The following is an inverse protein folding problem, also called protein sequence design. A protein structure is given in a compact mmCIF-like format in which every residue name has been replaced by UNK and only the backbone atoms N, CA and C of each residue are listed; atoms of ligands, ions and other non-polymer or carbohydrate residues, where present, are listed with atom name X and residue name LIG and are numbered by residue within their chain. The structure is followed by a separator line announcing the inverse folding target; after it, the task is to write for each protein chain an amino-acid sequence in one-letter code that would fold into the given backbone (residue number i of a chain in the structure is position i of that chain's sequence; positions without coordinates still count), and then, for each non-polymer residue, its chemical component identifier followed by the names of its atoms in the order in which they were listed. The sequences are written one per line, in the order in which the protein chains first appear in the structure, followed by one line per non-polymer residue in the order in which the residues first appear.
data_IF_075490335585
#
_entry.id   IF_075490335585
#
_cell.length_a   1.000
_cell.length_b   1.000
_cell.length_c   1.000
_cell.angle_alpha   90.00
_cell.angle_beta   90.00
_cell.angle_gamma   90.00
#
_symmetry.space_group_name_H-M   'P 1'
#
loop_
_entity.id
_entity.type
_entity.pdbx_description
1 polymer ?
#
# COMPACT_ATOMS: atom_id res chain seq x y z
N UNK A 1 4.95 -19.94 4.35
CA UNK A 1 5.38 -19.60 3.54
C UNK A 1 5.11 -20.68 2.08
N UNK A 2 4.79 -21.76 2.61
CA UNK A 2 4.91 -22.73 1.62
C UNK A 2 5.92 -22.95 0.45
N UNK A 3 7.10 -22.70 0.94
CA UNK A 3 8.49 -23.27 -0.09
C UNK A 3 8.41 -24.72 0.51
N UNK A 4 9.12 -25.15 -0.80
CA UNK A 4 9.02 -26.80 -1.02
C UNK A 4 10.72 -26.87 -0.09
N UNK A 5 10.74 -27.25 0.56
CA UNK A 5 12.12 -27.31 1.61
C UNK A 5 13.62 -28.10 0.94
N UNK A 6 12.78 -28.97 -0.46
CA UNK A 6 14.00 -29.77 -1.20
C UNK A 6 14.46 -29.33 -2.29
N UNK A 7 13.90 -27.84 -2.13
CA UNK A 7 14.18 -26.90 -3.34
C UNK A 7 15.04 -26.02 -3.13
N UNK A 8 16.01 -25.50 -3.99
CA UNK A 8 16.60 -23.95 -3.60
C UNK A 8 15.94 -22.88 -3.67
N UNK A 9 16.48 -22.29 -3.21
CA UNK A 9 15.88 -20.85 -3.26
C UNK A 9 15.19 -20.65 -4.98
N UNK A 10 16.33 -20.61 -5.99
CA UNK A 10 16.19 -20.40 -7.43
C UNK A 10 14.97 -21.48 -8.12
N UNK A 11 14.76 -22.45 -7.48
CA UNK A 11 13.61 -23.67 -7.68
C UNK A 11 12.29 -23.02 -7.41
N UNK A 12 12.43 -22.67 -6.23
CA UNK A 12 11.20 -22.13 -5.63
C UNK A 12 10.41 -21.25 -6.32
N UNK A 13 11.32 -20.26 -6.53
CA UNK A 13 11.38 -19.11 -7.31
C UNK A 13 10.31 -19.39 -9.15
N UNK A 14 11.55 -20.05 -9.60
CA UNK A 14 11.22 -20.59 -10.46
C UNK A 14 9.58 -21.58 -11.08
N UNK A 15 9.41 -22.30 -10.15
CA UNK A 15 8.59 -23.12 -9.28
C UNK A 15 7.26 -23.18 -10.55
N UNK A 16 6.39 -21.98 -10.95
CA UNK A 16 5.51 -21.58 -11.56
C UNK A 16 5.94 -21.74 -13.16
N UNK A 17 7.16 -21.37 -13.65
CA UNK A 17 7.12 -21.58 -15.09
C UNK A 17 7.85 -22.76 -14.90
N UNK A 18 8.25 -23.49 -14.49
CA UNK A 18 8.36 -25.08 -14.44
C UNK A 18 6.86 -25.89 -14.77
N UNK A 19 6.63 -26.01 -13.57
CA UNK A 19 5.17 -26.28 -14.05
C UNK A 19 4.67 -25.81 -15.63
N UNK A 20 4.62 -24.53 -16.34
CA UNK A 20 4.38 -24.43 -17.23
C UNK A 20 5.14 -24.65 -18.73
N UNK A 21 6.07 -25.63 -18.11
CA UNK A 21 6.98 -25.98 -19.34
C UNK A 21 8.05 -25.39 -19.67
N UNK A 22 8.48 -24.20 -19.18
CA UNK A 22 9.26 -22.88 -19.93
C UNK A 22 10.81 -23.95 -19.24
N UNK A 23 11.68 -23.70 -20.57
CA UNK A 23 12.94 -23.73 -20.75
C UNK A 23 13.73 -23.46 -19.66
N UNK A 24 14.77 -24.33 -19.55
CA UNK A 24 15.98 -24.69 -18.23
C UNK A 24 16.30 -22.59 -18.10
N UNK A 25 16.61 -21.90 -19.27
CA UNK A 25 17.38 -21.18 -19.46
C UNK A 25 16.35 -19.58 -19.02
N UNK A 26 15.07 -19.96 -19.73
CA UNK A 26 14.25 -19.16 -18.73
C UNK A 26 13.89 -19.14 -17.39
N UNK A 27 13.80 -20.29 -16.67
CA UNK A 27 13.51 -20.79 -15.58
C UNK A 27 14.61 -19.59 -14.47
N UNK A 28 15.79 -19.95 -15.11
CA UNK A 28 16.79 -19.71 -14.11
C UNK A 28 16.78 -17.94 -14.97
N UNK A 29 16.68 -17.40 -15.56
CA UNK A 29 16.77 -16.11 -15.93
C UNK A 29 15.51 -15.22 -15.09
N UNK A 30 14.58 -15.63 -15.27
CA UNK A 30 13.52 -15.19 -14.77
C UNK A 30 13.68 -15.39 -13.12
N UNK A 31 13.90 -16.59 -12.73
CA UNK A 31 13.99 -16.20 -11.16
C UNK A 31 14.98 -15.37 -10.53
N UNK A 32 16.43 -15.20 -10.93
CA UNK A 32 17.29 -14.16 -10.54
C UNK A 32 16.76 -12.94 -10.26
N UNK A 33 16.15 -12.90 -11.67
CA UNK A 33 15.87 -11.63 -12.00
C UNK A 33 14.51 -11.39 -10.72
N UNK A 34 13.70 -11.75 -10.25
CA UNK A 34 12.93 -11.49 -8.90
C UNK A 34 13.45 -11.86 -8.29
N UNK A 35 14.52 -12.78 -7.86
CA UNK A 35 15.20 -13.03 -6.61
C UNK A 35 16.01 -11.87 -6.07
N UNK A 36 16.71 -11.14 -7.31
CA UNK A 36 17.42 -9.56 -6.80
C UNK A 36 16.68 -8.51 -6.85
N UNK A 37 15.18 -8.62 -7.52
CA UNK A 37 14.56 -7.11 -6.77
C UNK A 37 13.60 -7.38 -5.61
N UNK A 38 13.50 -8.46 -4.89
CA UNK A 38 13.22 -8.72 -4.11
C UNK A 38 14.64 -9.08 -2.58
N UNK A 39 15.66 -8.70 -3.14
CA UNK A 39 17.43 -8.57 -1.87
C UNK A 39 17.13 -9.65 -1.97
N UNK A 40 17.44 -10.69 -2.60
CA UNK A 40 18.59 -12.27 -2.26
C UNK A 40 18.83 -12.48 -3.57
N UNK A 41 19.54 -12.10 -3.87
CA UNK A 41 20.62 -12.13 -4.98
C UNK A 41 21.87 -12.70 -4.18
N UNK A 42 22.43 -13.33 -4.45
CA UNK A 42 23.29 -14.64 -3.97
C UNK A 42 23.07 -15.91 -2.91
N UNK A 43 21.91 -16.15 -2.88
CA UNK A 43 20.68 -16.99 -2.11
C UNK A 43 20.43 -17.96 -3.36
N UNK A 44 20.36 -17.91 -4.61
CA UNK A 44 20.06 -18.59 -4.99
C UNK A 44 20.33 -20.41 -5.01
N UNK A 45 20.90 -20.75 -4.46
CA UNK A 45 21.85 -22.12 -4.07
C UNK A 45 21.22 -23.00 -3.06
N UNK A 46 20.73 -21.69 -1.53
CA UNK A 46 20.37 -21.75 -0.54
C UNK A 46 19.23 -22.48 -0.41
N UNK A 47 18.84 -23.31 0.72
CA UNK A 47 17.60 -24.13 0.97
C UNK A 47 16.63 -23.57 2.11
N UNK A 48 15.57 -23.44 1.82
CA UNK A 48 14.53 -22.48 2.82
C UNK A 48 14.83 -22.88 3.96
N UNK A 49 15.62 -24.20 4.45
CA UNK A 49 16.01 -24.31 6.38
C UNK A 49 17.21 -23.49 6.26
N UNK A 50 18.01 -22.54 5.49
CA UNK A 50 19.09 -22.24 5.74
C UNK A 50 18.64 -20.43 5.47
N UNK A 51 17.39 -19.97 5.64
CA UNK A 51 17.15 -18.67 5.44
C UNK A 51 15.88 -18.22 6.53
N UNK A 52 16.13 -17.01 7.43
CA UNK A 52 15.29 -16.44 8.00
C UNK A 52 13.76 -16.25 7.87
N UNK A 53 12.69 -16.64 8.37
CA UNK A 53 11.02 -16.36 7.93
C UNK A 53 11.16 -15.39 6.99
N UNK A 54 11.59 -13.88 7.09
CA UNK A 54 11.47 -12.74 6.11
C UNK A 54 12.38 -13.10 4.60
N UNK A 55 13.22 -13.90 5.01
CA UNK A 55 13.48 -14.61 3.34
C UNK A 55 12.90 -15.44 2.87
N UNK A 56 12.29 -16.09 3.99
CA UNK A 56 11.65 -17.31 2.83
C UNK A 56 10.54 -16.41 2.48
N UNK A 57 9.75 -15.84 3.53
CA UNK A 57 8.33 -15.03 2.16
C UNK A 57 8.55 -14.38 1.35
N UNK A 58 9.90 -13.41 1.16
CA UNK A 58 11.07 -13.00 0.03
C UNK A 58 11.19 -13.79 -0.97
N UNK A 59 11.33 -14.84 -1.12
CA UNK A 59 11.19 -15.86 -2.08
C UNK A 59 10.15 -16.11 -2.02
N UNK A 60 8.77 -16.34 -1.89
CA UNK A 60 7.42 -16.33 -1.78
C UNK A 60 6.77 -15.46 -2.97
N UNK A 61 7.40 -13.98 -2.53
CA UNK A 61 6.70 -13.26 -3.10
C UNK A 61 8.01 -13.09 -4.84
N UNK A 62 8.57 -13.43 -5.01
CA UNK A 62 9.43 -13.90 -5.70
C UNK A 62 8.86 -14.49 -7.05
N UNK A 63 8.40 -15.83 -6.38
CA UNK A 63 7.52 -16.82 -7.02
C UNK A 63 6.57 -16.58 -7.20
N UNK A 64 5.90 -15.75 -6.93
CA UNK A 64 4.28 -15.25 -7.64
C UNK A 64 4.91 -13.92 -8.46
N UNK A 65 6.07 -13.33 -8.62
CA UNK A 65 6.07 -12.55 -9.75
C UNK A 65 6.58 -13.33 -10.75
N UNK A 66 7.34 -14.37 -10.54
CA UNK A 66 8.08 -15.03 -11.25
C UNK A 66 7.18 -15.91 -12.24
N UNK A 67 5.95 -16.41 -11.62
CA UNK A 67 4.66 -16.89 -11.90
C UNK A 67 3.91 -15.89 -13.86
N UNK A 68 4.06 -14.58 -13.56
CA UNK A 68 3.13 -13.39 -14.52
C UNK A 68 2.20 -13.65 -14.77
N UNK A 69 1.16 -13.55 -13.58
CA UNK A 69 -0.09 -13.87 -14.03
C UNK A 69 -0.85 -12.47 -13.90
N UNK A 70 -1.62 -12.56 -14.70
CA UNK A 70 -2.92 -11.21 -14.60
C UNK A 70 -3.56 -10.81 -13.38
N UNK A 71 -3.59 -11.69 -12.67
CA UNK A 71 -4.12 -11.48 -11.00
C UNK A 71 -2.89 -12.02 -10.02
N UNK A 72 -2.93 -11.48 -9.25
CA UNK A 72 -1.63 -11.91 -8.14
C UNK A 72 -2.42 -11.73 -6.75
N UNK A 73 -2.99 -13.10 -5.96
CA UNK A 73 -3.14 -13.41 -4.81
C UNK A 73 -2.29 -13.45 -3.49
N UNK A 74 -1.98 -12.75 -2.57
CA UNK A 74 -0.97 -12.38 -1.54
C UNK A 74 -2.19 -12.61 -0.37
N UNK A 75 -1.39 -13.42 0.51
CA UNK A 75 -2.17 -13.48 2.22
C UNK A 75 -1.08 -13.46 3.00
N UNK A 76 -1.27 -12.13 3.67
CA UNK A 76 -0.80 -11.65 4.97
C UNK A 76 1.24 -11.87 4.20
N UNK A 77 1.50 -11.66 3.07
CA UNK A 77 2.53 -11.23 2.50
C UNK A 77 3.56 -10.65 3.32
N UNK A 78 3.84 -9.78 4.20
CA UNK A 78 4.59 -9.16 4.73
C UNK A 78 4.73 -9.23 6.66
N UNK A 79 3.59 -10.10 6.75
CA UNK A 79 3.75 -10.27 7.97
C UNK A 79 4.90 -10.77 9.07
N UNK A 80 5.98 -11.18 8.27
CA UNK A 80 7.20 -12.10 8.71
C UNK A 80 7.89 -10.94 8.64
N UNK A 81 7.71 -9.98 8.30
CA UNK A 81 9.38 -8.96 7.39
C UNK A 81 9.16 -8.24 9.07
N UNK A 82 10.65 -7.73 9.09
CA UNK A 82 10.98 -6.38 10.07
C UNK A 82 10.10 -5.22 9.13
N UNK A 83 10.34 -3.98 10.38
CA UNK A 83 9.48 -3.29 9.57
C UNK A 83 10.48 -2.00 8.78
N UNK A 84 11.59 -2.37 8.24
CA UNK A 84 12.82 -1.35 7.20
C UNK A 84 12.05 -2.27 6.12
N UNK A 85 12.19 -3.93 6.19
CA UNK A 85 12.14 -4.57 4.81
C UNK A 85 10.89 -4.35 4.38
N UNK A 86 9.71 -4.72 5.47
CA UNK A 86 8.59 -4.44 5.42
C UNK A 86 8.05 -3.19 4.22
N UNK A 87 8.79 -1.73 4.70
CA UNK A 87 8.42 -0.58 3.62
C UNK A 87 9.21 -0.59 2.48
N UNK A 88 10.29 -1.32 2.10
CA UNK A 88 10.98 -1.90 1.05
C UNK A 88 9.94 -2.42 0.25
N UNK A 89 9.49 -3.77 1.06
CA UNK A 89 9.00 -4.42 -0.03
C UNK A 89 7.32 -3.70 -0.62
N UNK A 90 6.45 -3.41 0.46
CA UNK A 90 5.61 -2.50 0.12
C UNK A 90 5.87 -1.25 -0.91
N UNK A 91 7.19 -0.47 -0.88
CA UNK A 91 6.92 -0.09 -2.06
C UNK A 91 7.78 -0.56 -3.17
N UNK A 92 8.28 -1.87 -3.50
CA UNK A 92 8.55 -2.48 -3.95
C UNK A 92 7.28 -3.04 -4.94
N UNK A 93 6.04 -3.40 -4.30
CA UNK A 93 5.08 -3.94 -4.78
C UNK A 93 4.11 -3.09 -5.63
N UNK A 94 4.42 -1.64 -4.92
CA UNK A 94 3.64 -0.22 -5.53
C UNK A 94 4.38 0.03 -6.95
N UNK A 95 5.40 0.07 -6.97
CA UNK A 95 6.52 0.11 -8.35
C UNK A 95 6.13 -1.15 -9.57
N UNK A 96 5.90 -2.38 -8.84
CA UNK A 96 5.10 -3.02 -9.70
C UNK A 96 4.40 -3.46 -10.70
N UNK A 97 3.55 -2.95 -9.35
CA UNK A 97 1.36 -2.99 -9.90
C UNK A 97 1.86 -1.56 -10.92
N UNK A 98 2.25 -0.49 -10.91
CA UNK A 98 2.67 0.73 -11.97
C UNK A 98 3.22 -0.22 -13.38
N UNK A 99 4.35 -0.36 -13.06
CA UNK A 99 5.23 -1.34 -14.01
C UNK A 99 4.16 -2.40 -14.93
N UNK A 100 3.72 -2.81 -14.56
CA UNK A 100 3.00 -4.29 -14.72
C UNK A 100 1.65 -4.31 -14.76
N UNK A 101 1.11 -3.20 -14.34
CA UNK A 101 -0.76 -3.19 -14.73
C UNK A 101 -1.35 -4.28 -14.03
N UNK A 102 -0.87 -4.98 -13.01
CA UNK A 102 -1.46 -6.07 -12.64
C UNK A 102 -2.47 -6.14 -11.52
N UNK A 103 -3.60 -6.53 -11.42
CA UNK A 103 -4.52 -7.03 -10.47
C UNK A 103 -3.72 -8.00 -9.43
N UNK A 104 -3.52 -7.15 -7.97
CA UNK A 104 -3.21 -7.77 -6.80
C UNK A 104 -4.36 -7.93 -6.13
N UNK A 105 -4.71 -8.89 -5.68
CA UNK A 105 -6.10 -8.73 -4.65
C UNK A 105 -4.80 -9.41 -2.85
N UNK A 106 -5.08 -8.68 -2.29
CA UNK A 106 -4.26 -8.60 -1.24
C UNK A 106 -4.53 -8.80 0.57
N UNK A 107 -4.52 -9.79 1.10
CA UNK A 107 -4.85 -9.95 2.57
C UNK A 107 -4.48 -9.47 3.64
N UNK A 108 -4.51 -8.82 4.09
CA UNK A 108 -3.81 -8.24 5.10
C UNK A 108 -4.86 -7.92 6.61
N UNK A 109 -4.14 -8.37 8.07
CA UNK A 109 -5.11 -7.75 9.10
C UNK A 109 -4.05 -6.24 9.97
N UNK A 110 -3.33 -5.86 9.14
CA UNK A 110 -2.55 -4.20 8.88
C UNK A 110 -3.48 -3.09 8.63
N UNK A 111 -4.44 -2.51 8.61
CA UNK A 111 -4.91 -1.19 8.33
C UNK A 111 -3.91 -0.23 7.71
N UNK A 112 -2.74 0.36 8.25
CA UNK A 112 -1.99 0.46 7.72
C UNK A 112 -1.37 0.26 6.38
N UNK A 113 -1.32 -0.82 6.58
CA UNK A 113 -0.85 -1.55 4.96
C UNK A 113 -1.50 -1.71 3.96
N UNK A 114 -2.99 -1.94 4.03
CA UNK A 114 -4.11 -1.80 3.67
C UNK A 114 -4.54 -0.53 2.90
N UNK A 115 -4.19 0.40 3.79
CA UNK A 115 -4.41 2.07 3.44
C UNK A 115 -3.23 2.45 2.52
N UNK A 116 -2.38 2.12 2.66
CA UNK A 116 -0.91 2.30 1.94
C UNK A 116 -0.99 1.70 0.63
N UNK A 117 -1.55 0.19 0.56
CA UNK A 117 -1.58 0.21 -0.91
C UNK A 117 -2.64 -0.40 -1.52
N UNK A 118 -4.05 -0.22 -1.26
CA UNK A 118 -4.53 -0.53 -1.99
C UNK A 118 -5.03 0.73 -2.57
N UNK A 119 -6.04 0.42 -3.92
CA UNK A 119 -6.87 0.75 -4.85
C UNK A 119 -8.45 1.42 -3.95
N UNK A 120 -8.71 -0.17 -4.15
CA UNK A 120 -10.08 -0.14 -3.31
C UNK A 120 -10.14 -1.39 -2.19
N UNK A 121 -10.44 -0.64 -1.19
CA UNK A 121 -10.13 -1.64 0.28
C UNK A 121 -12.12 -1.99 0.66
N UNK A 122 -11.63 -3.47 1.33
CA UNK A 122 -12.91 -4.59 1.54
C UNK A 122 -12.44 -4.91 2.88
N UNK A 123 -13.01 -4.73 3.68
CA UNK A 123 -13.39 -4.90 5.52
C UNK A 123 -14.33 -5.94 5.81
N UNK A 124 -14.01 -6.82 6.03
CA UNK A 124 -14.59 -8.08 6.43
C UNK A 124 -14.86 -8.11 8.75
N UNK A 125 -15.84 -8.48 8.78
CA UNK A 125 -16.27 -8.93 10.39
C UNK A 125 -16.95 -9.87 10.36
N UNK A 126 -17.01 -10.96 11.10
CA UNK A 126 -17.10 -12.44 11.35
C UNK A 126 -18.11 -12.53 9.99
N UNK A 127 -16.71 -12.92 9.23
CA UNK A 127 -17.26 -13.70 7.14
C UNK A 127 -18.17 -12.78 6.88
N UNK A 128 -18.33 -11.48 7.01
CA UNK A 128 -19.27 -10.75 6.19
C UNK A 128 -18.43 -9.35 5.47
N UNK A 129 -18.70 -8.51 4.36
CA UNK A 129 -18.56 -7.29 4.58
C UNK A 129 -19.15 -6.25 4.96
N UNK A 130 -18.20 -5.62 5.96
CA UNK A 130 -18.57 -4.32 6.72
C UNK A 130 -19.20 -3.17 5.80
N UNK A 131 -18.06 -2.57 5.18
CA UNK A 131 -17.41 -1.53 4.34
C UNK A 131 -16.20 -2.08 3.14
N UNK A 132 -16.46 -0.77 2.31
CA UNK A 132 -15.61 -1.25 1.11
C UNK A 132 -15.98 0.44 0.30
N UNK A 133 -14.36 0.53 -0.56
CA UNK A 133 -14.37 1.53 -0.99
C UNK A 133 -13.12 2.17 -1.33
N UNK A 134 -12.56 3.58 -1.81
CA UNK A 134 -11.73 3.86 -1.41
C UNK A 134 -11.04 4.11 -0.14
N UNK A 135 -9.73 4.00 -0.14
CA UNK A 135 -9.40 3.61 1.22
C UNK A 135 -9.68 5.00 1.66
N UNK A 136 -9.66 6.30 1.40
CA UNK A 136 -9.66 7.43 1.95
C UNK A 136 -11.01 7.75 2.33
N UNK A 137 -11.66 7.36 1.59
CA UNK A 137 -13.35 7.19 1.51
C UNK A 137 -13.79 6.43 2.86
N UNK A 138 -13.22 5.68 3.28
CA UNK A 138 -13.78 4.99 4.33
C UNK A 138 -12.92 5.62 5.59
N UNK A 139 -11.73 6.13 5.46
CA UNK A 139 -11.25 6.99 6.63
C UNK A 139 -12.21 8.34 7.10
N UNK A 140 -12.97 8.76 5.78
CA UNK A 140 -13.19 10.29 5.84
C UNK A 140 -14.47 9.90 6.20
N UNK A 141 -15.14 8.54 6.14
CA UNK A 141 -17.04 8.27 6.17
C UNK A 141 -16.84 7.06 6.51
N UNK A 142 -16.42 6.07 7.74
CA UNK A 142 -17.07 5.16 8.44
C UNK A 142 -18.38 4.66 8.59
N UNK A 143 -19.01 4.01 7.66
CA UNK A 143 -20.16 3.71 7.71
C UNK A 143 -20.77 2.88 9.35
N UNK A 144 -19.77 2.98 10.42
CA UNK A 144 -20.30 1.73 11.67
C UNK A 144 -19.18 1.80 12.66
N UNK A 145 -19.71 2.08 13.81
CA UNK A 145 -19.08 2.50 14.36
C UNK A 145 -17.67 1.50 15.13
N UNK A 146 -17.88 0.27 14.72
CA UNK A 146 -16.74 -0.80 14.18
C UNK A 146 -15.26 -0.68 13.06
N UNK A 147 -15.80 0.43 12.61
CA UNK A 147 -14.84 0.89 11.41
C UNK A 147 -14.64 2.10 12.19
N UNK A 148 -15.47 2.53 13.19
CA UNK A 148 -14.82 4.27 13.49
C UNK A 148 -13.44 3.88 14.71
N UNK A 149 -13.46 2.72 15.23
CA UNK A 149 -12.93 2.14 16.24
C UNK A 149 -11.97 1.79 15.38
N UNK A 150 -11.91 0.74 14.01
CA UNK A 150 -10.83 0.44 13.65
C UNK A 150 -9.35 1.17 12.82
N UNK A 151 -10.38 2.38 12.30
CA UNK A 151 -9.71 3.41 11.72
C UNK A 151 -9.26 4.62 12.39
N UNK A 152 -9.25 4.40 13.86
CA UNK A 152 -9.42 5.58 15.11
C UNK A 152 -7.62 5.74 15.40
N UNK A 153 -7.03 4.64 15.54
CA UNK A 153 -5.59 4.59 15.39
C UNK A 153 -4.80 5.26 14.31
N UNK A 154 -5.19 5.15 13.92
CA UNK A 154 -4.47 6.03 12.06
C UNK A 154 -3.90 7.10 12.01
N UNK A 155 -2.88 6.69 11.75
CA UNK A 155 -2.38 8.30 11.39
C UNK A 155 -2.88 9.07 10.27
N UNK A 156 -4.17 9.62 10.48
CA UNK A 156 -4.81 10.29 9.08
C UNK A 156 -3.71 11.51 8.38
N UNK A 157 -2.38 11.88 8.89
CA UNK A 157 -2.13 12.92 8.49
C UNK A 157 -0.85 11.78 6.87
N UNK A 158 -0.68 10.72 7.50
CA UNK A 158 -0.11 9.90 6.47
C UNK A 158 -0.75 9.27 5.67
N UNK A 159 -2.10 8.66 5.77
CA UNK A 159 -2.57 8.16 4.43
C UNK A 159 -3.69 8.98 3.96
N UNK A 160 -4.42 10.33 4.48
CA UNK A 160 -4.77 11.42 3.57
C UNK A 160 -4.33 12.41 2.67
N UNK A 161 -4.58 12.26 1.22
CA UNK A 161 -4.32 12.76 0.65
C UNK A 161 -4.71 14.36 0.46
N UNK A 162 -4.03 15.15 -0.30
CA UNK A 162 -4.70 16.45 -0.61
C UNK A 162 -6.48 16.50 -1.28
N UNK A 163 -6.13 15.33 -2.74
CA UNK A 163 -7.60 15.19 -3.36
C UNK A 163 -8.80 14.92 -2.49
N UNK A 164 -8.58 14.49 -1.02
CA UNK A 164 -9.91 13.97 -0.18
C UNK A 164 -10.04 15.24 0.71
N UNK A 165 -9.37 16.45 0.58
CA UNK A 165 -9.79 17.29 1.69
C UNK A 165 -9.73 18.33 1.16
N UNK A 166 -9.23 18.64 -0.28
CA UNK A 166 -9.48 19.94 -1.32
C UNK A 166 -10.52 20.37 -1.71
N UNK A 167 -10.81 21.74 -1.56
CA UNK A 167 -12.31 22.13 -2.17
C UNK A 167 -12.05 22.75 -3.79
N UNK A 168 -13.16 23.07 -4.27
CA UNK A 168 -13.02 23.51 -5.78
C UNK A 168 -12.29 24.45 -6.19
N UNK A 169 -11.79 25.04 -6.66
CA UNK A 169 -10.56 26.44 -6.97
C UNK A 169 -11.75 27.34 -7.20
N UNK A 170 -11.56 28.25 -6.60
CA UNK A 170 -12.47 29.76 -6.27
C UNK A 170 -11.47 30.86 -5.85
N UNK A 171 -10.11 30.69 -5.15
CA UNK A 171 -9.54 31.69 -4.57
C UNK A 171 -8.25 32.47 -6.24
N UNK A 172 -8.05 33.17 -5.22
CA UNK A 172 -7.36 34.17 -6.53
C UNK A 172 -5.76 34.36 -6.01
N UNK A 173 -5.63 33.95 -4.50
CA UNK A 173 -4.19 34.38 -3.64
C UNK A 173 -3.89 33.54 -2.79
N UNK A 174 -2.36 32.90 -3.21
CA UNK A 174 -2.18 31.28 -2.93
C UNK A 174 -0.98 31.48 -1.80
N UNK A 175 -0.43 30.99 -0.97
CA UNK A 175 0.99 30.77 -0.25
C UNK A 175 1.83 30.10 -1.19
N UNK A 176 1.30 29.14 -2.62
CA UNK A 176 1.71 28.31 -3.15
C UNK A 176 1.44 26.94 -3.47
N UNK A 177 1.82 26.46 -4.44
CA UNK A 177 1.05 25.30 -5.02
C UNK A 177 1.84 23.93 -4.47
N UNK A 178 0.40 22.70 -4.37
CA UNK A 178 1.03 21.59 -3.63
C UNK A 178 0.24 20.30 -4.65
N UNK A 179 0.97 19.42 -4.57
CA UNK A 179 0.32 18.45 -5.89
C UNK A 179 -1.06 17.57 -4.89
N UNK A 180 -2.02 16.82 -5.55
CA UNK A 180 -3.00 16.66 -5.57
C UNK A 180 -2.83 15.25 -5.08
N UNK A 181 -1.48 14.64 -4.87
CA UNK A 181 -1.11 12.95 -4.55
C UNK A 181 -0.46 13.73 -3.77
N UNK A 182 -0.12 14.90 -2.78
CA UNK A 182 0.46 15.02 -1.43
C UNK A 182 -0.35 14.33 -0.16
N UNK A 183 0.89 14.11 0.57
CA UNK A 183 -0.03 13.34 2.02
C UNK A 183 -0.07 15.05 2.60
N UNK A 184 -0.80 14.65 3.97
CA UNK A 184 -1.37 15.81 4.68
C UNK A 184 -0.30 16.43 5.63
N UNK A 185 0.71 15.06 5.99
CA UNK A 185 1.85 15.48 6.92
C UNK A 185 2.61 16.20 5.98
N UNK A 186 3.01 16.38 4.85
CA UNK A 186 3.79 16.76 4.19
C UNK A 186 3.72 18.41 4.19
N UNK A 187 2.28 18.39 4.01
CA UNK A 187 1.81 20.15 3.96
C UNK A 187 1.96 20.86 5.25
N UNK A 188 1.57 20.15 6.57
CA UNK A 188 1.62 20.44 7.68
C UNK A 188 3.54 20.68 8.15
N UNK A 189 4.13 19.73 7.76
CA UNK A 189 5.51 20.35 7.72
C UNK A 189 5.69 21.93 7.24
N UNK A 190 5.67 21.82 5.71
CA UNK A 190 5.61 23.26 4.99
C UNK A 190 4.73 23.96 5.28
N UNK A 191 4.02 23.85 6.12
CA UNK A 191 3.11 25.13 7.11
C UNK A 191 3.86 25.67 7.98
N UNK A 192 4.59 25.08 8.50
CA UNK A 192 5.37 25.36 9.85
C UNK A 192 4.51 25.48 10.71
N UNK A 193 3.23 24.95 10.81
CA UNK A 193 2.08 24.74 11.75
C UNK A 193 1.26 26.25 11.99
N UNK A 194 1.56 26.84 10.83
CA UNK A 194 0.13 28.11 10.24
C UNK A 194 -0.89 27.99 9.46
N UNK A 195 -2.23 28.03 10.52
CA UNK A 195 -3.22 27.10 10.04
C UNK A 195 -4.17 28.06 9.24
N UNK A 196 -3.71 29.98 8.38
CA UNK A 196 -3.87 30.43 7.63
C UNK A 196 -3.62 30.54 6.39
N UNK A 197 -2.57 29.41 6.10
CA UNK A 197 -1.75 29.50 4.90
C UNK A 197 -3.41 28.42 3.50
N UNK A 198 -3.51 29.29 2.86
CA UNK A 198 -4.10 28.52 1.41
C UNK A 198 -3.33 28.20 0.10
N UNK A 199 -3.40 26.89 -0.04
CA UNK A 199 -2.55 26.10 -1.33
C UNK A 199 -3.47 26.27 -2.82
N UNK A 200 -3.17 26.43 -3.92
CA UNK A 200 -3.59 26.19 -5.14
C UNK A 200 -3.51 24.39 -5.04
N UNK A 201 -4.37 23.75 -5.62
CA UNK A 201 -4.07 22.16 -5.86
C UNK A 201 -3.48 22.06 -7.49
N UNK A 202 -2.90 21.45 -7.49
CA UNK A 202 -2.43 20.77 -8.98
C UNK A 202 -2.32 19.13 -9.21
N UNK A 203 -2.53 19.28 -10.24
CA UNK A 203 -3.15 18.10 -11.13
C UNK A 203 -2.01 17.87 -12.37
N UNK A 204 -0.76 17.81 -12.43
CA UNK A 204 0.52 17.71 -13.46
C UNK A 204 0.70 19.49 -13.06
N UNK A 205 0.21 20.28 -14.77
CA UNK A 205 0.12 21.52 -14.99
C UNK A 205 -0.96 22.16 -14.94
N UNK A 206 -2.28 21.22 -13.96
CA UNK A 206 -3.71 22.10 -14.10
C UNK A 206 -3.95 22.12 -12.83
N UNK A 207 -4.40 23.36 -12.30
CA UNK A 207 -4.73 23.73 -11.21
C UNK A 207 -6.30 23.46 -11.25
N UNK A 208 -6.50 22.05 -10.33
CA UNK A 208 -7.92 21.37 -10.05
C UNK A 208 -8.72 21.58 -8.64
N UNK A 209 -8.24 22.41 -7.74
CA UNK A 209 -8.41 23.04 -6.62
C UNK A 209 -7.71 23.65 -5.75
N UNK A 210 -8.26 24.08 -4.61
CA UNK A 210 -7.55 24.68 -3.39
C UNK A 210 -7.39 23.98 -1.98
N UNK A 211 -6.81 24.53 -1.43
CA UNK A 211 -6.58 23.62 -0.02
C UNK A 211 -5.97 24.77 1.08
N UNK A 212 -7.45 24.73 1.90
CA UNK A 212 -7.11 25.63 3.74
C UNK A 212 -6.44 24.70 4.42
N UNK A 213 -5.15 25.22 5.11
CA UNK A 213 -4.67 24.57 6.16
C UNK A 213 -5.90 24.08 7.71
N UNK A 214 -6.85 25.24 7.48
CA UNK A 214 -7.80 25.12 8.07
C UNK A 214 -8.59 23.51 8.57
N UNK A 215 -9.15 23.33 7.01
CA UNK A 215 -9.81 22.50 6.49
C UNK A 215 -9.13 21.18 6.79
N UNK A 216 -7.38 21.05 6.23
CA UNK A 216 -6.82 19.94 6.78
C UNK A 216 -6.88 19.42 7.97
N UNK A 217 -6.38 20.50 9.11
CA UNK A 217 -6.82 20.38 10.69
C UNK A 217 -8.08 19.82 10.74
N UNK A 218 -8.92 20.30 10.10
CA UNK A 218 -10.22 19.57 10.72
C UNK A 218 -10.41 18.40 9.91
N UNK A 219 -9.62 17.89 8.75
CA UNK A 219 -9.85 16.28 8.10
C UNK A 219 -9.03 15.80 9.06
N UNK A 220 -7.99 15.89 10.05
CA UNK A 220 -6.93 14.62 11.14
C UNK A 220 -7.97 14.62 12.29
N UNK A 221 -8.85 15.54 12.43
CA UNK A 221 -10.16 14.80 14.23
C UNK A 221 -10.86 14.13 13.55
N UNK A 222 -10.75 12.47 14.03
CA UNK A 222 -11.93 11.91 13.88
C UNK A 222 -13.46 12.51 14.00
N UNK A 223 -14.33 12.38 12.90
CA UNK A 223 -15.91 12.48 13.24
C UNK A 223 -16.17 12.12 14.53
N UNK A 224 -16.26 12.35 15.60
CA UNK A 224 -17.21 11.06 17.02
C UNK A 224 -18.56 11.72 16.49
N UNK A 225 -18.87 10.16 16.57
CA UNK A 225 -20.36 10.14 16.55
C UNK A 225 -20.71 10.41 17.26
N UNK A 226 -22.05 11.48 17.01
CA UNK A 226 -22.65 11.72 18.39
C UNK A 226 -23.66 11.06 18.86
N UNK A 227 -23.46 10.56 20.16
CA UNK A 227 -23.81 9.54 20.92
C UNK A 227 -25.20 9.72 21.11
N UNK A 228 -26.17 9.26 20.22
CA UNK A 228 -27.06 9.72 21.16
C UNK A 228 -27.88 9.41 22.45
N UNK A 229 -27.72 10.26 23.22
CA UNK A 229 -28.20 10.52 24.38
C UNK A 229 -29.81 10.68 24.23
N UNK A 230 -30.11 9.55 24.61
CA UNK A 230 -31.63 9.38 24.72
C UNK A 230 -31.79 8.37 25.61
#
# INVERSE_FOLDING_TARGET
FALLPHRTVQQNAAMALKVRGADEATLNAEARKWLARVGLQGYEDRYPAQLSGGMQQRVGIARALTANTDIMLMDEAFSALDPLIRTDMQNLLLELQEELHKTIVFITHDLDEALKLADHLVILKDGAVVQQGEPQGILMNPCDPYIEDFVSDINRARVLRVKSVMAPLEGSEFAGDVDIGDNLESLIARSEGDTTLHYRVMDGDTAVGELHMRDLVKALVPRLSSTQTG
#
